data_IF_401181187462
#
_entry.id   IF_401181187462
#
_cell.length_a   1.000
_cell.length_b   1.000
_cell.length_c   1.000
_cell.angle_alpha   90.00
_cell.angle_beta   90.00
_cell.angle_gamma   90.00
#
_symmetry.space_group_name_H-M   'P 1'
#
loop_
_entity.id
_entity.type
_entity.pdbx_description
1 polymer ?
#
# COMPACT_ATOMS: atom_id res chain seq x y z
N UNK A 1 4.12 -4.11 -8.77
CA UNK A 1 3.16 -4.38 -9.54
C UNK A 1 3.03 -5.89 -9.80
N UNK A 2 1.53 -6.38 -9.38
CA UNK A 2 1.50 -7.58 -9.28
C UNK A 2 1.25 -8.64 -10.84
N UNK A 3 2.14 -9.74 -11.13
CA UNK A 3 1.72 -10.26 -12.40
C UNK A 3 0.61 -11.44 -12.17
N UNK A 4 0.03 -11.13 -13.28
CA UNK A 4 -1.08 -12.73 -13.72
C UNK A 4 -1.22 -13.32 -14.69
N UNK A 5 -1.18 -14.44 -15.28
CA UNK A 5 -1.47 -14.97 -16.22
C UNK A 5 -2.74 -14.19 -16.91
N UNK A 6 -2.62 -14.68 -18.20
CA UNK A 6 -4.60 -14.82 -18.59
C UNK A 6 -5.32 -15.42 -18.48
N UNK A 7 -4.77 -17.11 -17.74
CA UNK A 7 -5.80 -17.15 -17.21
C UNK A 7 -6.10 -17.48 -15.95
N UNK A 8 -5.20 -17.30 -15.11
CA UNK A 8 -5.89 -16.39 -13.80
C UNK A 8 -6.22 -15.27 -13.70
N UNK A 9 -6.35 -14.15 -14.49
CA UNK A 9 -7.08 -13.29 -15.02
C UNK A 9 -8.21 -13.43 -15.05
N UNK A 10 -8.69 -14.74 -15.85
CA UNK A 10 -10.21 -14.47 -16.20
C UNK A 10 -10.79 -15.53 -15.44
N UNK A 11 -10.15 -16.40 -14.85
CA UNK A 11 -10.41 -17.63 -13.36
C UNK A 11 -10.93 -16.91 -12.20
N UNK A 12 -9.79 -15.67 -11.83
CA UNK A 12 -9.92 -15.51 -10.34
C UNK A 12 -10.22 -13.69 -10.37
N UNK A 13 -11.55 -13.59 -10.79
CA UNK A 13 -11.84 -12.42 -10.86
C UNK A 13 -11.87 -11.59 -9.24
N UNK A 14 -11.78 -12.58 -8.52
CA UNK A 14 -11.85 -12.17 -6.97
C UNK A 14 -10.40 -10.92 -6.31
N UNK A 15 -9.35 -11.59 -7.24
CA UNK A 15 -8.02 -10.96 -7.35
C UNK A 15 -8.22 -9.13 -7.90
N UNK A 16 -9.21 -8.87 -9.08
CA UNK A 16 -9.46 -7.57 -9.88
C UNK A 16 -10.11 -6.63 -8.47
N UNK A 17 -11.08 -7.64 -7.94
CA UNK A 17 -11.90 -6.85 -7.08
C UNK A 17 -11.73 -6.33 -5.51
N UNK A 18 -10.06 -7.29 -5.32
CA UNK A 18 -9.37 -6.95 -4.18
C UNK A 18 -8.63 -5.70 -4.67
N UNK A 19 -8.55 -5.15 -5.39
CA UNK A 19 -7.23 -4.20 -6.09
C UNK A 19 -7.74 -2.98 -5.02
N UNK A 20 -7.07 -2.41 -4.69
CA UNK A 20 -7.38 -0.73 -3.97
C UNK A 20 -7.24 0.55 -5.47
N UNK A 21 -7.92 1.32 -5.34
CA UNK A 21 -7.82 2.19 -6.36
C UNK A 21 -6.26 2.70 -6.12
N UNK A 22 -6.21 3.06 -7.69
CA UNK A 22 -4.63 3.18 -8.22
C UNK A 22 -3.64 2.02 -8.09
N UNK A 23 -4.53 0.85 -7.92
CA UNK A 23 -3.19 -0.68 -7.91
C UNK A 23 -3.21 -1.00 -9.52
N UNK A 24 -2.34 -1.68 -9.97
CA UNK A 24 -2.15 -2.19 -11.20
C UNK A 24 -1.98 -3.29 -10.99
N UNK A 25 -2.21 -4.44 -12.20
CA UNK A 25 -2.11 -5.36 -12.48
C UNK A 25 -1.37 -6.08 -13.71
N UNK A 26 -0.19 -6.50 -13.99
CA UNK A 26 0.38 -6.75 -15.64
C UNK A 26 -0.20 -8.06 -15.63
N UNK A 27 -1.21 -7.91 -16.73
CA UNK A 27 -1.36 -9.24 -17.14
C UNK A 27 -0.34 -10.20 -18.60
N UNK A 28 -0.16 -10.88 -17.85
CA UNK A 28 0.62 -12.06 -18.95
C UNK A 28 0.21 -13.14 -20.21
N UNK A 29 0.73 -13.16 -21.33
CA UNK A 29 0.31 -14.59 -22.21
C UNK A 29 1.52 -14.91 -22.21
N UNK A 30 1.94 -16.00 -21.68
CA UNK A 30 3.55 -16.99 -22.01
C UNK A 30 4.65 -16.37 -22.09
N UNK A 31 4.69 -15.41 -20.58
CA UNK A 31 5.76 -14.69 -19.94
C UNK A 31 5.87 -13.36 -20.95
N UNK A 32 4.91 -12.90 -21.82
CA UNK A 32 4.77 -11.72 -22.41
C UNK A 32 3.77 -10.54 -22.22
N UNK A 33 4.30 -9.45 -21.54
CA UNK A 33 3.17 -8.49 -20.71
C UNK A 33 1.89 -8.53 -22.07
N UNK A 34 1.32 -8.81 -21.90
CA UNK A 34 0.19 -8.32 -23.34
C UNK A 34 -0.98 -6.97 -22.64
N UNK A 35 -1.49 -7.09 -21.74
CA UNK A 35 -2.33 -6.02 -20.98
C UNK A 35 -2.07 -5.95 -19.11
N UNK A 36 -2.29 -4.03 -19.14
CA UNK A 36 -2.09 -3.73 -17.49
C UNK A 36 -3.25 -3.17 -17.46
N UNK A 37 -4.01 -3.74 -16.44
CA UNK A 37 -5.44 -3.42 -15.54
C UNK A 37 -5.32 -2.28 -14.31
N UNK A 38 -5.62 -1.41 -14.55
CA UNK A 38 -5.92 -0.13 -13.15
C UNK A 38 -7.20 -0.57 -12.26
N UNK A 39 -7.42 -0.33 -11.27
CA UNK A 39 -8.69 -0.10 -11.08
C UNK A 39 -8.85 1.40 -10.81
N UNK A 40 -9.44 1.78 -12.06
CA UNK A 40 -9.63 3.58 -12.15
C UNK A 40 -10.80 3.71 -10.55
N UNK A 41 -10.62 4.49 -9.49
CA UNK A 41 -10.80 4.80 -8.84
C UNK A 41 -9.86 6.61 -7.94
N UNK A 42 -11.21 6.87 -7.25
CA UNK A 42 -10.72 7.87 -5.92
C UNK A 42 -9.83 7.16 -4.67
N UNK A 43 -8.97 7.55 -4.27
CA UNK A 43 -7.85 7.26 -3.58
C UNK A 43 -9.22 6.41 -2.03
N UNK A 44 -8.85 5.43 -1.29
CA UNK A 44 -9.66 4.94 -0.85
C UNK A 44 -9.34 6.23 0.68
N UNK A 45 -10.67 6.68 1.56
CA UNK A 45 -9.82 7.63 2.78
C UNK A 45 -9.37 6.73 3.31
N UNK A 46 -8.38 6.88 3.58
CA UNK A 46 -7.54 6.15 4.86
C UNK A 46 -8.32 6.71 6.17
N UNK A 47 -8.82 5.80 6.98
CA UNK A 47 -9.49 6.41 8.31
C UNK A 47 -8.29 6.41 9.16
N UNK A 48 -8.07 7.45 9.97
CA UNK A 48 -7.69 7.05 11.43
C UNK A 48 -6.89 6.25 11.87
N UNK A 49 -8.08 5.10 11.90
CA UNK A 49 -7.63 3.55 12.14
C UNK A 49 -6.35 3.01 11.03
N UNK A 50 -6.79 3.02 9.46
CA UNK A 50 -6.04 2.28 8.80
C UNK A 50 -4.64 3.44 9.33
N UNK A 51 -4.17 4.52 9.80
CA UNK A 51 -3.05 5.07 9.39
C UNK A 51 -2.39 4.65 10.84
N UNK A 52 -2.95 4.40 11.49
CA UNK A 52 -2.75 4.01 13.34
C UNK A 52 -2.16 2.54 13.06
N UNK A 53 -2.49 1.77 11.96
CA UNK A 53 -2.47 0.40 11.24
C UNK A 53 -1.32 0.11 10.94
N UNK A 54 -0.92 1.06 10.15
CA UNK A 54 0.24 1.12 9.18
C UNK A 54 1.38 1.57 10.05
N UNK A 55 0.99 2.86 11.03
CA UNK A 55 2.09 3.03 11.88
C UNK A 55 2.84 1.76 12.82
N UNK A 56 1.96 1.04 13.07
CA UNK A 56 2.30 0.14 14.49
C UNK A 56 2.93 -1.05 13.36
N UNK A 57 2.59 -1.35 12.08
CA UNK A 57 3.45 -2.65 11.19
C UNK A 57 4.86 -1.67 11.07
N UNK A 58 5.01 -0.62 10.88
CA UNK A 58 6.07 0.36 10.41
C UNK A 58 7.13 0.15 12.16
N UNK A 59 6.51 0.70 12.91
CA UNK A 59 7.07 0.92 13.91
C UNK A 59 6.72 0.30 15.14
N UNK A 60 7.03 -1.50 15.34
CA UNK A 60 6.58 -1.89 16.02
C UNK A 60 6.36 -1.97 17.65
N UNK A 61 7.48 -1.28 18.00
CA UNK A 61 7.91 -1.35 19.54
C UNK A 61 7.24 0.03 19.68
N UNK A 62 6.50 0.37 20.97
CA UNK A 62 6.61 1.71 21.44
C UNK A 62 7.21 2.43 21.79
N UNK A 63 7.49 3.71 20.81
CA UNK A 63 8.58 4.96 21.27
C UNK A 63 7.91 5.94 21.92
N UNK A 64 8.98 5.96 22.75
CA UNK A 64 8.56 7.24 23.48
C UNK A 64 8.29 8.36 23.28
N UNK A 65 7.33 8.91 23.60
CA UNK A 65 7.42 10.49 22.88
C UNK A 65 8.23 11.15 23.32
N UNK A 66 8.69 12.15 22.32
CA UNK A 66 9.53 12.99 21.91
C UNK A 66 9.32 14.56 22.24
N UNK A 67 10.01 14.92 23.50
CA UNK A 67 9.81 16.55 23.22
C UNK A 67 10.88 17.00 22.95
N UNK A 68 10.43 17.94 21.82
CA UNK A 68 11.49 18.40 20.79
C UNK A 68 11.92 19.55 21.39
N UNK A 69 10.82 20.39 22.49
CA UNK A 69 11.47 21.94 22.86
C UNK A 69 12.55 21.23 23.79
N UNK A 70 12.98 20.10 24.37
CA UNK A 70 13.47 19.96 25.54
C UNK A 70 14.94 19.72 24.65
N UNK A 71 14.88 19.01 23.76
CA UNK A 71 15.91 18.47 23.22
C UNK A 71 16.71 19.99 22.35
N UNK A 72 16.08 20.22 22.14
CA UNK A 72 16.62 22.01 21.36
C UNK A 72 16.92 22.76 22.66
N UNK A 73 16.80 22.74 23.73
CA UNK A 73 16.91 23.68 25.18
C UNK A 73 18.58 22.98 25.10
N UNK A 74 18.60 21.47 25.14
CA UNK A 74 19.79 20.64 25.19
C UNK A 74 21.01 20.70 24.29
N UNK A 75 20.55 21.66 22.90
CA UNK A 75 21.69 21.42 21.85
C UNK A 75 22.59 22.70 21.96
N UNK A 76 21.53 23.75 22.66
CA UNK A 76 21.71 25.18 22.75
C UNK A 76 22.77 25.36 23.77
N UNK A 77 22.70 25.04 24.73
CA UNK A 77 24.02 24.74 25.94
C UNK A 77 25.07 24.04 25.52
#
# INVERSE_FOLDING_TARGET
MKTLTTREFYHSPGVLKALRPGQSVLVTDKGKPALIVTKAGRRPIKTAADLRREAKELFPDPRPPVNFTAIMRKMKE
#
